data_IF_461050049180
#
_entry.id   IF_461050049180
#
_cell.length_a   1.000
_cell.length_b   1.000
_cell.length_c   1.000
_cell.angle_alpha   90.00
_cell.angle_beta   90.00
_cell.angle_gamma   90.00
#
_symmetry.space_group_name_H-M   'P 1'
#
loop_
_entity.id
_entity.type
_entity.pdbx_description
1 polymer ?
#
# COMPACT_ATOMS: atom_id res chain seq x y z
N UNK A 1 13.56 0.08 -25.63
CA UNK A 1 13.17 -1.36 -24.84
C UNK A 1 13.26 -0.26 -23.43
N UNK A 2 12.02 0.30 -22.88
CA UNK A 2 12.05 0.97 -21.53
C UNK A 2 10.97 0.19 -20.89
N UNK A 3 10.23 -0.44 -21.41
CA UNK A 3 9.43 -1.53 -20.83
C UNK A 3 9.90 -2.08 -19.14
N UNK A 4 11.19 -2.81 -19.74
CA UNK A 4 11.55 -3.78 -18.79
C UNK A 4 12.15 -3.61 -17.80
N UNK A 5 12.53 -1.86 -17.52
CA UNK A 5 13.15 -1.35 -16.34
C UNK A 5 11.94 -0.58 -15.81
N UNK A 6 10.92 -0.48 -16.15
CA UNK A 6 9.41 -0.09 -15.63
C UNK A 6 8.78 -1.39 -15.13
N UNK A 7 8.99 -2.54 -15.86
CA UNK A 7 8.77 -3.91 -14.92
C UNK A 7 9.44 -4.33 -14.05
N UNK A 8 10.91 -3.72 -13.98
CA UNK A 8 11.44 -4.08 -12.32
C UNK A 8 11.13 -3.67 -11.67
N UNK A 9 11.02 -2.26 -11.71
CA UNK A 9 10.13 -1.42 -10.46
C UNK A 9 8.75 -1.29 -10.27
N UNK A 10 8.09 -1.55 -11.28
CA UNK A 10 6.68 -1.76 -10.73
C UNK A 10 6.41 -3.12 -9.80
N UNK A 11 7.38 -4.30 -10.39
CA UNK A 11 7.48 -5.69 -9.80
C UNK A 11 7.97 -5.86 -8.33
N UNK A 12 8.81 -4.83 -7.65
CA UNK A 12 9.40 -4.37 -6.78
C UNK A 12 8.42 -3.79 -5.96
N UNK A 13 7.25 -2.61 -6.69
CA UNK A 13 6.60 -1.78 -5.92
C UNK A 13 5.06 -2.76 -5.30
N UNK A 14 4.98 -3.61 -6.34
CA UNK A 14 3.40 -4.73 -5.99
C UNK A 14 3.73 -5.12 -4.88
N UNK A 15 5.22 -6.07 -4.80
CA UNK A 15 5.68 -7.11 -3.07
C UNK A 15 5.78 -6.37 -1.96
N UNK A 16 5.20 -4.15 -1.74
CA UNK A 16 5.41 -3.57 -0.87
C UNK A 16 3.90 -2.69 -1.04
N UNK A 17 3.30 -3.31 0.23
CA UNK A 17 2.22 -3.16 0.50
C UNK A 17 1.79 -1.79 1.06
N UNK A 18 3.24 -0.95 1.20
CA UNK A 18 3.14 0.59 1.54
C UNK A 18 2.18 1.22 0.94
N UNK A 19 2.33 2.03 -0.49
CA UNK A 19 1.78 2.20 -0.89
C UNK A 19 -0.17 1.79 -1.16
N UNK A 20 -0.25 0.99 -0.90
CA UNK A 20 -1.42 0.24 -0.85
C UNK A 20 -2.24 0.56 0.66
N UNK A 21 -1.48 0.59 1.62
CA UNK A 21 -2.00 1.34 3.12
C UNK A 21 -2.14 2.54 2.51
N UNK A 22 -1.30 3.49 2.31
CA UNK A 22 -0.84 5.38 2.24
C UNK A 22 -3.12 5.61 1.81
N UNK A 23 -3.01 4.72 0.09
CA UNK A 23 -4.37 4.88 -0.31
C UNK A 23 -5.40 4.44 0.28
N UNK A 24 -5.63 3.57 0.73
CA UNK A 24 -6.66 3.08 1.71
C UNK A 24 -6.90 4.02 3.19
N UNK A 25 -5.94 4.88 3.66
CA UNK A 25 -5.41 5.39 4.98
C UNK A 25 -6.08 7.01 4.36
N UNK A 26 -5.74 7.09 2.75
CA UNK A 26 -6.09 8.54 2.16
C UNK A 26 -7.70 8.77 2.26
N UNK A 27 -8.02 10.04 2.91
CA UNK A 27 -9.46 10.21 3.70
C UNK A 27 -10.80 10.30 2.45
N UNK A 28 -10.06 10.97 0.94
CA UNK A 28 -10.69 11.47 -0.28
C UNK A 28 -10.48 9.93 -1.15
N UNK A 29 -9.38 9.15 -0.82
CA UNK A 29 -9.04 8.07 -2.44
C UNK A 29 -9.76 7.00 -1.78
N UNK A 30 -9.44 6.52 -0.34
CA UNK A 30 -9.86 5.39 0.03
C UNK A 30 -9.77 3.80 -0.63
N UNK A 31 -10.53 2.91 -0.45
CA UNK A 31 -10.79 2.00 -1.43
C UNK A 31 -11.29 2.38 -2.89
N UNK A 32 -12.25 3.59 -3.11
CA UNK A 32 -12.71 3.98 -4.54
C UNK A 32 -11.60 4.06 -5.08
N UNK A 33 -10.33 4.49 -4.66
CA UNK A 33 -9.95 5.07 -5.44
C UNK A 33 -8.88 3.53 -6.31
N UNK A 34 -9.00 2.50 -5.64
CA UNK A 34 -8.33 1.34 -6.20
C UNK A 34 -9.95 0.46 -6.94
N UNK A 35 -11.13 0.67 -6.61
CA UNK A 35 -11.85 -0.18 -7.48
C UNK A 35 -12.27 0.93 -8.65
N UNK A 36 -11.49 2.27 -8.86
CA UNK A 36 -12.01 2.91 -10.36
C UNK A 36 -10.75 2.45 -10.84
N UNK A 37 -9.92 2.69 -10.39
CA UNK A 37 -8.53 2.64 -11.42
C UNK A 37 -7.55 1.24 -11.65
N UNK A 38 -8.28 0.21 -11.14
CA UNK A 38 -7.43 -1.04 -11.35
C UNK A 38 -7.77 -2.32 -11.46
N UNK A 39 -7.36 -3.10 -12.33
CA UNK A 39 -8.20 -4.27 -12.51
C UNK A 39 -8.67 -5.00 -11.47
N UNK A 40 -9.98 -5.50 -11.12
CA UNK A 40 -10.49 -6.39 -10.45
C UNK A 40 -9.34 -7.89 -9.64
N UNK A 41 -8.84 -7.93 -10.66
CA UNK A 41 -7.73 -8.84 -10.68
C UNK A 41 -6.62 -8.31 -9.21
N UNK A 42 -5.97 -7.48 -9.61
CA UNK A 42 -4.89 -6.57 -8.80
C UNK A 42 -5.92 -5.94 -7.48
N UNK A 43 -6.79 -5.83 -7.18
CA UNK A 43 -7.37 -5.93 -5.78
C UNK A 43 -7.11 -6.43 -4.84
N UNK A 44 -7.14 -7.42 -4.51
CA UNK A 44 -7.63 -8.51 -4.06
C UNK A 44 -6.33 -8.31 -2.99
N UNK A 45 -4.84 -9.14 -3.53
CA UNK A 45 -3.66 -9.46 -3.30
C UNK A 45 -3.21 -7.97 -2.24
N UNK A 46 -3.30 -7.24 -3.06
CA UNK A 46 -2.52 -5.55 -2.54
C UNK A 46 -3.24 -5.51 -0.93
N UNK A 47 -4.60 -5.67 -0.88
CA UNK A 47 -5.75 -4.75 0.01
C UNK A 47 -5.74 -6.22 1.16
N UNK A 48 -5.37 -7.20 0.73
CA UNK A 48 -5.33 -7.99 2.10
C UNK A 48 -3.70 -8.11 2.61
N UNK A 49 -3.02 -8.08 1.97
CA UNK A 49 -1.08 -7.44 2.24
C UNK A 49 -1.41 -5.83 3.05
N UNK A 50 -2.23 -5.16 3.05
CA UNK A 50 -2.23 -3.58 3.39
C UNK A 50 -2.89 -4.03 5.00
N UNK A 51 -3.61 -4.66 5.11
CA UNK A 51 -4.65 -4.86 6.08
C UNK A 51 -3.96 -5.80 7.13
N UNK A 52 -3.01 -6.61 6.47
CA UNK A 52 -2.04 -7.65 7.40
C UNK A 52 -0.67 -6.10 7.99
N UNK A 53 -0.52 -5.16 7.14
CA UNK A 53 0.41 -4.52 7.47
C UNK A 53 -0.46 -3.70 8.69
N UNK A 54 -1.34 -2.81 8.18
CA UNK A 54 -2.30 -2.74 9.10
C UNK A 54 -2.49 -3.08 10.73
N UNK A 55 -2.95 -4.21 10.53
CA UNK A 55 -3.22 -4.95 12.33
C UNK A 55 -1.69 -5.21 12.67
N UNK A 56 -0.54 -5.31 12.24
CA UNK A 56 0.97 -5.03 12.68
C UNK A 56 1.36 -4.17 12.95
N UNK A 57 0.80 -2.76 13.05
CA UNK A 57 1.21 -1.53 13.45
C UNK A 57 0.29 -0.72 14.56
N UNK A 58 -1.24 -0.77 13.88
CA UNK A 58 -2.27 -0.07 14.76
C UNK A 58 -1.71 -0.36 16.14
N UNK A 59 -1.38 -0.95 16.89
CA UNK A 59 -1.31 -1.45 18.42
C UNK A 59 0.07 -1.42 18.87
N UNK A 60 1.31 -0.59 17.68
CA UNK A 60 2.19 -0.22 18.23
C UNK A 60 2.56 1.04 18.70
N UNK A 61 2.72 1.33 19.82
CA UNK A 61 3.22 2.16 20.91
C UNK A 61 4.03 3.27 20.01
N UNK A 62 3.68 4.41 19.93
CA UNK A 62 4.36 5.46 19.02
C UNK A 62 5.59 5.84 20.28
N UNK A 63 6.85 5.44 19.58
CA UNK A 63 7.85 5.75 20.33
C UNK A 63 7.96 7.45 20.55
N UNK A 64 8.39 7.20 21.99
CA UNK A 64 8.10 8.64 23.10
C UNK A 64 9.44 9.19 21.66
N UNK A 65 8.66 10.59 21.35
CA UNK A 65 9.59 11.32 20.47
C UNK A 65 10.51 11.97 21.88
N UNK A 66 11.91 11.51 21.73
CA UNK A 66 13.05 11.84 22.60
C UNK A 66 13.22 13.34 22.40
N UNK A 67 12.71 14.11 23.08
CA UNK A 67 12.44 15.35 23.36
C UNK A 67 14.18 15.91 22.88
N UNK A 68 15.06 16.28 22.47
CA UNK A 68 16.01 16.87 22.38
C UNK A 68 15.84 18.50 21.94
#
# INVERSE_FOLDING_TARGET
MGWWVLSKYYRESDKNPIYVTALLLHPEKRRRYIDRHWAEEWREGPVAAARQLWAKYKDRPLAPISAT
#
